data_IF_164607899218
#
_entry.id   IF_164607899218
#
_cell.length_a   1.000
_cell.length_b   1.000
_cell.length_c   1.000
_cell.angle_alpha   90.00
_cell.angle_beta   90.00
_cell.angle_gamma   90.00
#
_symmetry.space_group_name_H-M   'P 1'
#
loop_
_entity.id
_entity.type
_entity.pdbx_description
1 polymer ?
#
# COMPACT_ATOMS: atom_id res chain seq x y z
N UNK A 1 -4.76 20.55 -13.85
CA UNK A 1 -3.54 20.30 -13.38
C UNK A 1 -2.88 21.06 -12.28
N UNK A 2 -4.03 22.21 -12.05
CA UNK A 2 -3.84 22.86 -10.72
C UNK A 2 -4.76 21.73 -9.09
N UNK A 3 -5.43 20.99 -9.50
CA UNK A 3 -6.30 19.85 -8.65
C UNK A 3 -5.03 18.82 -7.91
N UNK A 4 -3.90 18.30 -9.02
CA UNK A 4 -3.64 17.64 -8.86
C UNK A 4 -1.92 17.97 -7.80
N UNK A 5 -1.72 18.75 -8.56
CA UNK A 5 -0.89 19.92 -7.56
C UNK A 5 -0.89 19.84 -5.98
N UNK A 6 -2.20 20.39 -5.59
CA UNK A 6 -2.95 20.45 -4.34
C UNK A 6 -2.84 18.92 -3.57
N UNK A 7 -3.27 18.19 -4.52
CA UNK A 7 -3.32 16.43 -3.55
C UNK A 7 -2.32 16.70 -3.50
N UNK A 8 -0.86 16.76 -4.26
CA UNK A 8 0.51 16.47 -3.66
C UNK A 8 0.76 17.27 -2.49
N UNK A 9 0.74 18.49 -2.57
CA UNK A 9 1.17 19.47 -1.14
C UNK A 9 0.45 19.00 -0.03
N UNK A 10 -0.81 18.53 0.22
CA UNK A 10 -1.77 17.69 0.71
C UNK A 10 -1.17 16.63 1.53
N UNK A 11 -0.88 15.59 0.75
CA UNK A 11 -0.67 14.08 0.93
C UNK A 11 0.94 14.60 1.64
N UNK A 12 1.61 15.64 1.40
CA UNK A 12 3.25 15.94 1.85
C UNK A 12 3.18 16.37 3.27
N UNK A 13 2.31 17.13 3.65
CA UNK A 13 1.95 17.83 4.82
C UNK A 13 1.43 17.07 5.96
N UNK A 14 0.50 16.17 5.36
CA UNK A 14 -0.17 15.02 6.17
C UNK A 14 0.91 14.44 6.44
N UNK A 15 1.99 13.47 6.05
CA UNK A 15 3.19 13.07 6.52
C UNK A 15 3.92 13.49 7.42
N UNK A 16 4.16 14.65 7.32
CA UNK A 16 4.96 15.43 8.21
C UNK A 16 4.00 15.86 9.96
N UNK A 17 2.81 16.02 9.72
CA UNK A 17 2.02 16.14 10.64
C UNK A 17 1.68 15.10 11.49
N UNK A 18 1.48 13.51 10.74
CA UNK A 18 1.95 12.43 11.45
C UNK A 18 2.80 11.88 11.99
N UNK A 19 4.02 12.21 11.31
CA UNK A 19 5.19 12.24 12.49
C UNK A 19 5.87 13.10 13.44
N UNK A 20 4.83 14.94 13.82
CA UNK A 20 4.99 15.61 14.47
C UNK A 20 3.77 15.14 15.73
N UNK A 21 3.22 14.30 15.34
CA UNK A 21 1.59 14.06 16.48
C UNK A 21 2.67 13.12 17.32
N UNK A 22 3.49 11.99 17.48
CA UNK A 22 3.79 11.73 18.52
C UNK A 22 5.28 11.65 18.86
N UNK A 23 5.73 12.67 19.50
CA UNK A 23 6.87 12.74 20.08
C UNK A 23 7.76 11.60 20.08
N UNK A 24 8.38 11.72 18.92
CA UNK A 24 9.84 10.67 19.70
C UNK A 24 10.43 10.82 20.78
N UNK A 25 10.70 10.29 21.94
CA UNK A 25 11.47 10.20 23.23
C UNK A 25 12.84 9.88 22.90
N UNK A 26 13.23 10.05 22.59
CA UNK A 26 15.23 9.42 22.27
C UNK A 26 15.22 8.96 24.16
N UNK A 27 14.88 7.48 24.21
CA UNK A 27 15.26 6.65 25.28
C UNK A 27 16.71 6.22 24.78
N UNK A 28 18.06 6.78 25.29
CA UNK A 28 18.90 6.32 25.42
C UNK A 28 18.98 4.62 25.96
N UNK A 29 19.94 4.15 25.14
CA UNK A 29 19.87 2.51 24.56
C UNK A 29 19.81 1.85 25.80
N UNK A 30 19.00 0.89 26.12
CA UNK A 30 18.66 -0.47 26.89
C UNK A 30 18.41 -1.57 26.46
N UNK A 31 19.56 -2.59 26.04
CA UNK A 31 19.40 -3.83 26.25
C UNK A 31 18.30 -4.85 25.61
N UNK A 32 18.86 -5.84 24.84
CA UNK A 32 18.09 -6.92 24.26
C UNK A 32 17.77 -7.79 25.13
N UNK A 33 16.55 -7.64 26.22
CA UNK A 33 15.88 -8.23 26.86
C UNK A 33 14.94 -9.31 26.15
N UNK A 34 15.87 -10.25 25.82
CA UNK A 34 15.03 -11.69 25.76
C UNK A 34 14.45 -11.98 26.86
N UNK A 35 13.09 -11.44 27.26
CA UNK A 35 11.88 -11.92 27.80
C UNK A 35 11.25 -12.59 27.03
N UNK A 36 11.00 -13.93 27.27
CA UNK A 36 9.80 -15.04 27.00
C UNK A 36 8.45 -14.55 26.45
N UNK A 37 8.22 -15.23 25.15
CA UNK A 37 7.08 -15.81 24.61
C UNK A 37 5.93 -14.96 24.88
N UNK A 38 5.95 -13.28 24.80
CA UNK A 38 4.65 -13.20 23.84
C UNK A 38 4.45 -14.24 22.28
N UNK A 39 3.79 -14.70 22.35
CA UNK A 39 3.04 -15.27 20.65
C UNK A 39 2.84 -13.50 20.11
N UNK A 40 3.56 -12.73 19.76
CA UNK A 40 3.32 -11.39 18.96
C UNK A 40 2.90 -12.30 17.65
N UNK A 41 1.60 -12.34 17.47
CA UNK A 41 1.32 -13.03 15.69
C UNK A 41 1.77 -12.06 15.19
N UNK A 42 3.14 -11.63 14.93
CA UNK A 42 3.88 -10.77 13.40
C UNK A 42 2.78 -10.78 12.45
N UNK A 43 2.29 -9.82 12.16
CA UNK A 43 1.23 -10.14 11.12
C UNK A 43 2.24 -11.12 9.90
N UNK A 44 1.14 -11.83 9.61
CA UNK A 44 2.03 -12.94 7.98
C UNK A 44 2.58 -12.03 7.26
N UNK A 45 3.61 -11.77 7.24
CA UNK A 45 4.91 -11.05 6.25
C UNK A 45 3.99 -10.96 4.86
N UNK A 46 3.37 -12.29 4.22
CA UNK A 46 3.13 -12.87 2.90
C UNK A 46 1.65 -11.48 2.92
N UNK A 47 0.98 -11.00 3.94
CA UNK A 47 -0.23 -10.25 3.94
C UNK A 47 0.20 -9.39 3.52
N UNK A 48 1.23 -8.71 4.57
CA UNK A 48 1.99 -7.25 4.46
C UNK A 48 2.42 -7.35 2.82
N UNK A 49 3.51 -8.29 2.44
CA UNK A 49 3.40 -7.95 1.25
C UNK A 49 2.21 -7.62 -0.10
N UNK A 50 1.51 -8.50 0.34
CA UNK A 50 -0.21 -8.20 -0.75
C UNK A 50 -0.43 -6.57 -0.48
N UNK A 51 -0.54 -6.16 0.78
CA UNK A 51 -0.92 -5.05 1.01
C UNK A 51 0.07 -3.37 0.51
N UNK A 52 1.36 -4.04 0.60
CA UNK A 52 1.95 -3.13 -0.30
C UNK A 52 2.02 -2.93 -1.59
N UNK A 53 1.98 -4.25 -2.10
CA UNK A 53 1.47 -4.36 -3.84
C UNK A 53 0.40 -3.67 -4.34
N UNK A 54 -0.71 -3.94 -3.54
CA UNK A 54 -2.15 -3.49 -4.03
C UNK A 54 -1.70 -1.46 -3.86
N UNK A 55 -1.55 -1.28 -2.35
CA UNK A 55 -1.26 0.70 -2.21
C UNK A 55 -0.60 1.17 -2.72
N UNK A 56 0.88 0.48 -2.96
CA UNK A 56 2.27 0.92 -3.40
C UNK A 56 2.54 0.88 -4.78
N UNK A 57 1.64 -0.33 -5.39
CA UNK A 57 2.15 -0.72 -6.08
C UNK A 57 3.67 -1.01 -6.77
N UNK A 58 3.91 -0.62 -7.59
CA UNK A 58 5.70 -0.95 -7.92
C UNK A 58 6.74 -0.51 -6.86
N UNK A 59 6.12 0.67 -6.12
CA UNK A 59 7.33 0.89 -5.29
C UNK A 59 7.11 -0.27 -3.87
N UNK A 60 5.71 -0.64 -4.11
CA UNK A 60 5.63 -2.08 -2.61
C UNK A 60 6.34 -2.88 -2.64
N UNK A 61 6.55 -3.77 -3.96
CA UNK A 61 7.44 -4.33 -4.63
C UNK A 61 9.11 -4.23 -4.52
N UNK A 62 8.99 -2.92 -4.26
CA UNK A 62 10.53 -2.67 -3.81
C UNK A 62 10.86 -2.23 -2.67
N UNK A 63 10.17 -2.31 -1.91
CA UNK A 63 10.16 -1.85 -0.45
C UNK A 63 10.31 -3.68 0.10
N UNK A 64 9.71 -4.31 -0.47
CA UNK A 64 9.70 -5.84 -0.12
C UNK A 64 11.31 -6.76 -0.47
N UNK A 65 11.45 -6.01 -1.85
CA UNK A 65 12.83 -6.41 -2.16
C UNK A 65 14.08 -5.72 -0.88
N UNK A 66 13.97 -4.98 -0.48
CA UNK A 66 14.83 -3.76 0.30
C UNK A 66 14.86 -4.74 1.89
N UNK A 67 13.58 -5.26 1.91
CA UNK A 67 13.33 -6.12 3.60
C UNK A 67 13.75 -7.29 3.29
N UNK A 68 14.16 -8.15 2.10
CA UNK A 68 15.17 -9.38 1.60
C UNK A 68 13.84 -9.92 2.88
N UNK A 69 12.62 -10.49 2.55
CA UNK A 69 11.95 -11.40 2.78
C UNK A 69 10.64 -11.93 1.29
N UNK A 70 11.67 -13.32 0.94
CA UNK A 70 11.09 -13.48 -0.25
C UNK A 70 9.29 -13.91 -0.15
N UNK A 71 8.47 -14.15 1.23
CA UNK A 71 7.58 -13.99 1.61
C UNK A 71 6.87 -13.08 0.99
N UNK A 72 6.87 -11.78 1.77
CA UNK A 72 6.58 -10.08 1.92
C UNK A 72 6.83 -10.02 -0.47
N UNK A 73 7.85 -10.36 -0.96
CA UNK A 73 7.90 -10.16 -2.22
C UNK A 73 7.13 -10.83 -2.98
N UNK A 74 6.79 -11.89 -2.89
CA UNK A 74 6.13 -12.71 -3.34
C UNK A 74 4.33 -12.37 -3.04
N UNK A 75 4.21 -11.86 -2.06
CA UNK A 75 3.08 -11.35 -1.43
C UNK A 75 2.61 -10.03 -2.67
N UNK A 76 3.58 -9.45 -2.39
CA UNK A 76 3.98 -7.78 -2.78
C UNK A 76 3.36 -8.23 -4.70
N UNK A 77 4.07 -8.97 -5.15
CA UNK A 77 3.84 -9.39 -6.55
C UNK A 77 2.31 -9.55 -6.88
N UNK A 78 2.25 -10.88 -5.99
CA UNK A 78 0.15 -10.82 -5.86
C UNK A 78 -0.18 -9.75 -5.61
N UNK A 79 0.00 -8.77 -5.10
CA UNK A 79 -0.82 -7.59 -4.29
C UNK A 79 -1.01 -6.89 -5.94
N UNK A 80 0.18 -6.56 -6.41
CA UNK A 80 0.12 -6.04 -7.69
C UNK A 80 -0.43 -6.47 -9.08
N UNK A 81 -0.15 -7.49 -9.31
CA UNK A 81 -1.47 -8.48 -10.31
C UNK A 81 -2.53 -8.39 -9.78
N UNK A 82 -3.18 -8.27 -8.74
CA UNK A 82 -4.61 -8.08 -8.46
C UNK A 82 -5.23 -6.63 -8.46
N UNK A 83 -3.98 -5.49 -8.20
CA UNK A 83 -4.27 -4.39 -8.90
C UNK A 83 -5.46 -3.92 -10.05
N UNK A 84 -3.63 -4.86 -10.53
CA UNK A 84 -4.09 -4.40 -12.31
C UNK A 84 -5.47 -5.09 -12.71
N UNK A 85 -5.84 -6.22 -12.01
CA UNK A 85 -7.14 -6.86 -12.43
C UNK A 85 -8.36 -6.40 -12.63
N UNK A 86 -7.99 -5.97 -11.72
CA UNK A 86 -9.09 -5.01 -10.50
C UNK A 86 -9.10 -3.54 -11.58
N UNK A 87 -8.12 -3.19 -11.97
CA UNK A 87 -8.00 -1.91 -13.22
C UNK A 87 -8.81 -2.03 -13.97
N UNK A 88 -8.00 -3.31 -14.88
CA UNK A 88 -8.70 -3.84 -16.14
C UNK A 88 -10.33 -3.81 -16.06
N UNK A 89 -10.83 -4.61 -15.11
CA UNK A 89 -12.02 -5.01 -14.64
C UNK A 89 -12.93 -3.53 -14.78
N UNK A 90 -12.75 -3.03 -14.15
CA UNK A 90 -13.02 -1.71 -14.15
C UNK A 90 -13.12 -0.78 -15.20
N UNK A 91 -12.43 -0.84 -16.30
CA UNK A 91 -12.30 -0.49 -17.50
C UNK A 91 -13.20 -0.98 -18.75
N UNK A 92 -13.15 -2.56 -18.31
CA UNK A 92 -14.28 -3.02 -19.36
C UNK A 92 -15.58 -2.67 -18.96
N UNK A 93 -15.77 -2.53 -17.55
CA UNK A 93 -17.19 -2.22 -16.78
C UNK A 93 -17.75 -0.88 -17.44
N UNK A 94 -16.63 -0.12 -17.32
CA UNK A 94 -16.84 1.47 -17.43
C UNK A 94 -17.09 1.80 -18.93
N UNK A 95 -16.61 0.90 -19.84
CA UNK A 95 -16.29 0.88 -21.17
C UNK A 95 -18.30 -0.17 -21.94
N UNK A 96 -18.29 -1.26 -20.97
CA UNK A 96 -19.41 -1.71 -21.21
C UNK A 96 -21.36 -0.92 -20.19
N UNK A 97 -21.34 -0.07 -19.90
CA UNK A 97 -21.57 0.59 -19.35
C UNK A 97 -22.13 1.99 -20.52
N UNK A 98 -20.78 2.71 -20.55
CA UNK A 98 -21.25 3.56 -22.38
C UNK A 98 -21.27 2.56 -22.89
N UNK A 99 -20.86 1.27 -23.74
CA UNK A 99 -22.03 1.08 -25.06
C UNK A 99 -23.12 0.76 -24.77
N UNK A 100 -24.01 0.50 -23.30
CA UNK A 100 -25.43 -0.25 -23.05
C UNK A 100 -26.18 1.16 -22.90
N UNK A 101 -25.25 2.55 -22.79
CA UNK A 101 -26.32 3.98 -22.86
C UNK A 101 -26.55 4.28 -24.47
N UNK A 102 -25.35 4.05 -24.98
CA UNK A 102 -25.61 3.92 -26.45
C UNK A 102 -26.91 3.77 -27.00
N UNK A 103 -26.58 2.32 -27.03
CA UNK A 103 -27.96 1.50 -27.47
C UNK A 103 -28.89 1.80 -27.31
N UNK A 104 -29.30 1.50 -25.71
CA UNK A 104 -30.93 2.59 -25.47
C UNK A 104 -31.07 3.94 -25.86
N UNK A 105 -30.04 4.77 -26.62
CA UNK A 105 -30.85 6.11 -26.97
C UNK A 105 -31.06 6.18 -28.54
N UNK A 106 -30.60 5.01 -28.75
CA UNK A 106 -30.39 4.67 -30.32
C UNK A 106 -31.93 4.26 -30.70
#
# INVERSE_FOLDING_TARGET
>A
MKKIILLFMTFFTFTTVTFASFPVVETESTEFVSSNQAESKAPDSKMIGILLGVFLGIFGVLIAYLMDDDEMVRGAWRGFLWAIAIYVLIWILAIAVFAGTVAVTA
#
